data_IF_061101758141
#
_entry.id   IF_061101758141
#
_cell.length_a   1.000
_cell.length_b   1.000
_cell.length_c   1.000
_cell.angle_alpha   90.00
_cell.angle_beta   90.00
_cell.angle_gamma   90.00
#
_symmetry.space_group_name_H-M   'P 1'
#
loop_
_entity.id
_entity.type
_entity.pdbx_description
1 polymer ?
#
# COMPACT_ATOMS: atom_id res chain seq x y z
N UNK A 1 63.07 8.56 8.01
CA UNK A 1 61.70 9.57 8.62
C UNK A 1 61.58 10.62 7.71
N UNK A 2 60.68 10.70 6.90
CA UNK A 2 60.19 11.25 5.67
C UNK A 2 60.33 12.87 6.11
N UNK A 3 60.66 14.30 5.61
CA UNK A 3 61.06 15.69 5.63
C UNK A 3 59.60 15.89 4.94
N UNK A 4 59.03 17.22 6.36
CA UNK A 4 57.57 17.97 5.92
C UNK A 4 57.86 19.19 5.83
N UNK A 5 58.64 19.58 4.67
CA UNK A 5 58.59 21.65 4.08
C UNK A 5 57.28 22.17 4.16
N UNK A 6 57.16 23.27 4.60
CA UNK A 6 56.86 24.57 3.53
C UNK A 6 56.72 25.75 4.44
N UNK A 7 57.38 26.49 4.50
CA UNK A 7 57.82 27.81 5.09
C UNK A 7 57.33 28.57 4.29
N UNK A 8 56.36 30.03 4.98
CA UNK A 8 56.63 31.45 5.01
C UNK A 8 55.01 32.21 5.45
N UNK A 9 54.72 33.53 6.52
CA UNK A 9 55.75 34.30 6.72
C UNK A 9 55.47 35.40 6.13
N UNK A 10 54.88 36.10 7.25
CA UNK A 10 54.99 37.57 7.20
C UNK A 10 53.41 38.64 6.99
N UNK A 11 52.85 39.41 7.59
CA UNK A 11 51.76 40.31 7.61
C UNK A 11 50.97 41.20 8.23
N UNK A 12 51.00 42.44 9.18
CA UNK A 12 50.30 42.54 9.75
C UNK A 12 48.64 43.18 9.22
N UNK A 13 47.59 43.91 9.85
CA UNK A 13 47.61 45.30 10.59
C UNK A 13 46.52 44.25 11.43
N UNK A 14 46.58 45.56 12.74
CA UNK A 14 45.49 45.68 13.96
C UNK A 14 44.72 46.78 13.27
N UNK A 15 42.78 46.70 13.40
CA UNK A 15 42.04 47.49 13.39
C UNK A 15 41.22 47.40 14.50
N UNK A 16 41.14 47.83 15.80
CA UNK A 16 39.94 47.93 16.55
C UNK A 16 38.93 48.91 16.18
N UNK A 17 37.78 48.65 15.82
CA UNK A 17 36.70 50.00 15.57
C UNK A 17 35.84 49.09 16.44
N UNK A 18 35.70 49.79 17.43
CA UNK A 18 34.62 49.66 18.37
C UNK A 18 32.99 49.98 17.85
N UNK A 19 31.79 49.23 18.30
CA UNK A 19 30.77 49.42 18.39
C UNK A 19 29.86 49.87 16.90
N UNK A 20 28.77 49.14 16.81
CA UNK A 20 27.56 49.25 16.80
C UNK A 20 26.78 48.29 17.09
N UNK A 21 25.69 47.77 18.12
CA UNK A 21 24.75 46.96 18.12
C UNK A 21 23.80 47.54 16.64
N UNK A 22 23.90 46.27 15.45
CA UNK A 22 22.63 46.57 14.59
C UNK A 22 22.12 44.58 14.51
N UNK A 23 21.31 44.70 15.95
CA UNK A 23 20.68 43.26 15.41
C UNK A 23 19.39 43.38 14.69
N UNK A 24 20.54 43.51 12.83
CA UNK A 24 19.57 43.07 11.61
C UNK A 24 19.31 41.70 11.31
N UNK A 25 18.30 40.72 12.35
CA UNK A 25 18.16 39.12 11.46
C UNK A 25 17.51 40.10 9.79
N UNK A 26 18.47 39.93 8.71
CA UNK A 26 18.07 39.91 7.33
C UNK A 26 17.24 38.04 7.89
N UNK A 27 15.90 38.71 7.89
CA UNK A 27 14.86 37.42 7.66
C UNK A 27 14.93 37.37 6.15
N UNK A 28 15.53 36.58 5.20
CA UNK A 28 15.07 36.55 4.71
C UNK A 28 13.62 36.81 3.86
N UNK A 29 13.55 38.02 3.38
CA UNK A 29 12.20 37.97 2.68
C UNK A 29 11.74 36.68 2.04
N UNK A 30 10.72 35.89 3.00
CA UNK A 30 10.22 35.02 2.22
C UNK A 30 9.76 35.31 1.24
N UNK A 31 10.10 35.48 -0.33
CA UNK A 31 9.98 36.03 -1.63
C UNK A 31 8.45 35.12 -1.77
N UNK A 32 7.66 35.80 -1.27
CA UNK A 32 6.14 35.36 -1.46
C UNK A 32 5.91 34.47 -2.57
N UNK A 33 5.82 33.02 -2.27
CA UNK A 33 6.06 32.54 -3.75
C UNK A 33 4.57 32.54 -4.11
N UNK A 34 4.56 32.70 -5.39
CA UNK A 34 3.27 32.92 -5.96
C UNK A 34 1.82 32.19 -5.81
N UNK A 35 1.23 32.72 -5.39
CA UNK A 35 -0.16 32.09 -4.90
C UNK A 35 -0.71 31.00 -5.74
N UNK A 36 -0.79 30.91 -7.18
CA UNK A 36 -1.52 30.12 -8.15
C UNK A 36 -1.10 31.31 -9.32
N UNK A 37 -1.63 30.28 -10.46
CA UNK A 37 -1.49 30.74 -11.65
C UNK A 37 -2.39 32.20 -11.95
N UNK A 38 -1.55 33.08 -12.26
CA UNK A 38 -2.35 34.52 -12.22
C UNK A 38 -1.19 35.79 -11.64
N UNK A 39 -0.46 35.11 -10.48
CA UNK A 39 0.32 36.21 -9.84
C UNK A 39 1.93 36.26 -10.33
N UNK A 40 2.30 37.05 -11.42
CA UNK A 40 2.72 37.13 -11.91
C UNK A 40 3.97 37.67 -11.27
N UNK A 41 4.11 38.71 -10.10
CA UNK A 41 4.91 39.39 -9.90
C UNK A 41 5.22 38.77 -8.71
N UNK A 42 4.80 37.67 -7.66
CA UNK A 42 5.68 36.50 -6.96
C UNK A 42 5.05 37.59 -5.42
N UNK A 43 3.99 38.39 -5.49
CA UNK A 43 3.75 39.16 -3.69
C UNK A 43 2.37 38.29 -2.99
N UNK A 44 2.44 37.28 -3.87
CA UNK A 44 1.16 36.28 -2.95
C UNK A 44 -0.16 37.52 -3.13
N UNK A 45 -0.36 37.95 -3.76
CA UNK A 45 -2.14 38.50 -3.95
C UNK A 45 -2.04 38.72 -5.96
N UNK A 46 -3.20 38.18 -6.07
CA UNK A 46 -3.90 38.41 -7.29
C UNK A 46 -4.70 39.47 -7.86
N UNK A 47 -3.72 40.67 -8.67
CA UNK A 47 -4.48 42.16 -8.34
C UNK A 47 -4.20 42.87 -10.19
N UNK A 48 -4.47 43.95 -10.11
CA UNK A 48 -3.45 44.76 -11.59
C UNK A 48 -2.28 44.68 -11.42
N UNK A 49 -1.60 44.70 -10.56
CA UNK A 49 -0.16 44.83 -10.41
C UNK A 49 0.40 43.46 -11.73
N UNK A 50 -0.20 42.26 -11.03
CA UNK A 50 0.28 41.27 -12.31
C UNK A 50 -0.09 41.27 -13.44
N UNK A 51 -0.81 41.69 -14.21
CA UNK A 51 -1.12 42.17 -15.36
C UNK A 51 -0.47 43.68 -15.70
N UNK A 52 0.07 44.28 -15.05
CA UNK A 52 1.08 45.38 -15.12
C UNK A 52 2.21 44.65 -15.19
N UNK A 53 2.71 43.61 -14.41
CA UNK A 53 4.15 43.29 -14.15
C UNK A 53 4.63 42.17 -15.78
N UNK A 54 3.34 41.47 -16.07
CA UNK A 54 3.46 40.49 -17.26
C UNK A 54 3.66 41.68 -18.65
N UNK A 55 2.68 42.81 -18.90
CA UNK A 55 3.17 43.66 -19.85
C UNK A 55 4.86 44.53 -19.67
N UNK A 56 4.88 45.02 -18.74
CA UNK A 56 6.47 45.18 -18.62
C UNK A 56 7.53 43.76 -18.77
N UNK A 57 6.99 42.67 -18.61
CA UNK A 57 7.78 41.61 -19.11
C UNK A 57 8.10 41.41 -20.71
N UNK A 58 6.64 41.74 -21.32
CA UNK A 58 6.67 41.56 -22.47
C UNK A 58 7.50 42.25 -23.29
N UNK A 59 6.87 43.77 -23.18
CA UNK A 59 6.72 45.15 -23.93
C UNK A 59 8.05 46.07 -23.51
N UNK A 60 8.72 45.90 -22.15
CA UNK A 60 9.76 47.12 -21.57
C UNK A 60 10.55 45.99 -20.99
N UNK A 61 10.62 44.81 -21.67
CA UNK A 61 11.84 44.29 -21.20
C UNK A 61 12.19 43.69 -19.54
N UNK A 62 11.31 43.97 -18.78
CA UNK A 62 11.30 43.89 -17.45
C UNK A 62 11.29 42.10 -17.08
N UNK A 63 11.54 42.09 -15.81
CA UNK A 63 12.35 40.78 -14.71
C UNK A 63 10.94 39.43 -15.56
N UNK A 64 11.21 38.80 -15.97
CA UNK A 64 10.46 37.06 -16.12
C UNK A 64 9.57 36.85 -15.03
N UNK A 65 7.75 36.70 -15.61
CA UNK A 65 7.46 36.55 -14.20
C UNK A 65 7.55 35.65 -13.70
N UNK A 66 7.34 35.63 -11.79
CA UNK A 66 7.85 34.70 -11.16
C UNK A 66 7.23 33.17 -11.37
N UNK A 67 8.15 32.01 -11.31
CA UNK A 67 7.97 30.59 -11.49
C UNK A 67 6.41 30.57 -10.28
N UNK A 68 5.33 29.62 -10.98
CA UNK A 68 4.61 29.15 -9.79
C UNK A 68 5.23 28.45 -8.65
N UNK A 69 4.86 29.14 -7.25
CA UNK A 69 4.89 28.17 -6.58
C UNK A 69 3.58 27.76 -5.91
N UNK A 70 4.23 26.29 -6.72
CA UNK A 70 3.09 25.34 -5.44
C UNK A 70 3.82 25.39 -3.69
N UNK A 71 3.54 26.34 -3.56
CA UNK A 71 3.44 26.48 -2.25
C UNK A 71 2.92 25.72 -1.15
N UNK A 72 3.79 24.74 -1.21
CA UNK A 72 3.77 23.72 0.25
C UNK A 72 2.96 22.62 0.59
N UNK A 73 2.24 22.14 -0.88
CA UNK A 73 1.18 20.92 -0.38
C UNK A 73 1.49 20.22 -1.71
N UNK A 74 2.84 20.57 -2.49
CA UNK A 74 3.56 19.23 -3.44
C UNK A 74 3.76 17.97 -2.93
N UNK A 75 3.41 17.73 -3.46
CA UNK A 75 3.74 15.83 -3.16
C UNK A 75 4.67 15.55 -3.68
N UNK A 76 5.56 15.14 -3.19
CA UNK A 76 7.60 15.01 -3.38
C UNK A 76 7.87 14.00 -4.73
N UNK A 77 8.46 14.82 -5.65
CA UNK A 77 9.29 13.76 -6.85
C UNK A 77 9.12 12.98 -6.23
N UNK A 78 9.30 11.63 -6.61
CA UNK A 78 9.14 10.25 -6.56
C UNK A 78 7.85 9.42 -5.88
N UNK A 79 7.00 10.22 -5.71
CA UNK A 79 5.59 9.91 -5.02
C UNK A 79 4.24 8.80 -6.06
N UNK A 80 4.99 7.95 -5.37
CA UNK A 80 3.79 6.81 -6.47
C UNK A 80 2.25 7.01 -6.49
N UNK A 81 1.35 7.22 -7.42
CA UNK A 81 0.23 7.72 -7.50
C UNK A 81 -0.21 6.18 -8.21
N UNK A 82 -1.92 5.83 -7.65
CA UNK A 82 -2.42 5.40 -8.44
C UNK A 82 -3.42 6.25 -9.56
N UNK A 83 -3.76 5.66 -10.56
CA UNK A 83 -3.67 6.40 -12.03
C UNK A 83 -4.66 5.24 -12.90
N UNK A 84 -5.93 5.64 -12.54
CA UNK A 84 -6.94 5.46 -13.54
C UNK A 84 -6.55 5.49 -14.91
N UNK A 85 -6.42 5.06 -16.00
CA UNK A 85 -5.97 5.58 -17.57
C UNK A 85 -7.24 5.67 -18.49
N UNK A 86 -7.97 6.59 -18.77
CA UNK A 86 -9.24 6.19 -19.68
C UNK A 86 -8.70 5.59 -20.70
N UNK A 87 -8.27 5.18 -21.30
CA UNK A 87 -7.73 4.36 -22.81
C UNK A 87 -6.68 3.47 -22.80
N UNK A 88 -6.77 2.75 -21.33
CA UNK A 88 -5.21 1.84 -21.57
C UNK A 88 -4.05 2.51 -21.35
N UNK A 89 -3.47 1.71 -22.06
CA UNK A 89 -1.91 2.94 -21.48
C UNK A 89 -0.88 3.34 -22.94
N UNK A 90 -1.82 4.26 -23.47
CA UNK A 90 -1.48 4.61 -24.92
C UNK A 90 -0.88 5.83 -24.48
N UNK A 91 -0.89 6.81 -23.82
CA UNK A 91 -0.25 8.38 -23.22
C UNK A 91 0.47 7.92 -21.76
N UNK A 92 1.03 8.29 -21.24
CA UNK A 92 1.56 8.63 -20.21
C UNK A 92 1.67 10.26 -20.29
N UNK A 93 1.14 10.97 -18.99
CA UNK A 93 1.42 12.15 -18.76
C UNK A 93 2.77 12.42 -18.98
N UNK A 94 3.24 14.03 -19.11
CA UNK A 94 4.32 14.55 -19.23
C UNK A 94 4.92 14.53 -17.57
N UNK A 95 5.81 14.12 -17.21
CA UNK A 95 6.74 14.19 -15.59
C UNK A 95 6.37 13.10 -15.26
N UNK A 96 5.61 11.97 -15.68
CA UNK A 96 5.37 10.96 -15.12
C UNK A 96 6.05 9.40 -15.68
N UNK A 97 6.23 8.66 -15.21
CA UNK A 97 6.61 7.53 -15.63
C UNK A 97 5.64 6.37 -15.25
N UNK A 98 5.78 5.09 -15.77
CA UNK A 98 5.24 4.11 -15.22
C UNK A 98 6.08 2.80 -14.45
N UNK A 99 5.17 2.79 -12.81
CA UNK A 99 6.30 1.99 -11.86
C UNK A 99 6.72 0.40 -12.42
N UNK A 100 7.53 0.13 -13.23
CA UNK A 100 7.58 -1.46 -13.67
C UNK A 100 8.76 -1.76 -13.92
N UNK A 101 9.88 -0.85 -13.05
CA UNK A 101 11.18 -1.47 -13.02
C UNK A 101 12.24 -0.72 -14.52
N UNK A 102 11.55 0.27 -14.45
CA UNK A 102 12.23 0.40 -16.42
C UNK A 102 13.30 2.02 -15.36
N UNK A 103 14.77 2.15 -16.05
CA UNK A 103 15.53 3.37 -15.73
C UNK A 103 14.70 4.40 -16.37
N UNK A 104 14.43 5.30 -15.79
CA UNK A 104 14.58 6.78 -15.84
C UNK A 104 15.31 7.69 -16.91
N UNK A 105 15.07 7.79 -17.68
CA UNK A 105 15.92 8.69 -19.18
C UNK A 105 15.36 9.87 -19.19
N UNK A 106 15.49 10.62 -18.73
CA UNK A 106 15.12 11.83 -18.63
C UNK A 106 16.61 13.14 -17.96
N UNK A 107 17.39 13.93 -19.09
CA UNK A 107 18.19 14.73 -17.92
C UNK A 107 17.51 16.21 -17.10
N UNK A 108 16.23 15.75 -17.26
CA UNK A 108 16.04 17.09 -16.69
C UNK A 108 15.21 16.49 -15.24
N UNK A 109 15.12 15.22 -14.91
CA UNK A 109 14.49 14.30 -14.06
C UNK A 109 15.27 14.21 -12.98
N UNK A 110 15.44 14.81 -11.65
CA UNK A 110 16.38 14.25 -10.26
C UNK A 110 16.43 13.00 -10.22
N UNK A 111 15.70 11.77 -11.10
CA UNK A 111 15.74 10.19 -11.03
C UNK A 111 16.55 9.73 -12.44
N UNK A 112 17.23 10.84 -13.02
CA UNK A 112 17.95 10.41 -14.32
C UNK A 112 18.87 8.96 -13.90
N UNK A 113 18.66 8.11 -15.02
CA UNK A 113 19.63 7.01 -14.95
C UNK A 113 18.92 6.23 -13.14
N UNK A 114 17.90 6.28 -12.85
CA UNK A 114 17.82 5.28 -11.71
C UNK A 114 16.35 4.54 -12.19
N UNK A 115 16.53 3.53 -11.34
CA UNK A 115 15.17 2.69 -11.92
C UNK A 115 14.16 2.45 -10.85
N UNK A 116 12.83 3.16 -11.66
CA UNK A 116 11.94 2.87 -10.67
C UNK A 116 11.24 1.38 -10.34
N UNK A 117 10.82 1.25 -9.14
CA UNK A 117 10.04 0.48 -8.32
C UNK A 117 9.38 -0.22 -9.17
N UNK A 118 9.21 -1.56 -9.68
CA UNK A 118 8.75 -1.94 -10.52
C UNK A 118 7.11 -2.57 -9.45
N UNK A 119 6.06 -2.21 -10.43
CA UNK A 119 4.85 -2.41 -9.35
C UNK A 119 3.58 -3.25 -10.20
N UNK A 120 3.92 -3.32 -10.90
CA UNK A 120 3.13 -4.59 -12.27
C UNK A 120 2.65 -5.84 -11.49
N UNK A 121 1.29 -5.77 -11.18
CA UNK A 121 0.63 -7.04 -10.53
C UNK A 121 1.13 -7.29 -9.19
N UNK A 122 1.39 -6.19 -8.32
CA UNK A 122 1.70 -6.01 -6.89
C UNK A 122 1.15 -5.41 -6.26
N UNK A 123 1.06 -5.48 -4.68
CA UNK A 123 0.33 -4.50 -3.76
C UNK A 123 1.37 -3.61 -3.06
N UNK A 124 1.13 -3.04 -2.46
CA UNK A 124 2.13 -1.54 -1.92
C UNK A 124 1.75 -2.04 -0.52
N UNK A 125 2.43 -2.34 0.15
CA UNK A 125 2.16 -2.16 1.66
C UNK A 125 3.07 -1.40 2.35
N UNK A 126 2.65 -0.85 3.48
CA UNK A 126 3.67 -0.10 4.96
C UNK A 126 4.57 -0.77 5.09
N UNK A 127 5.99 -0.05 4.72
CA UNK A 127 7.15 -0.60 5.12
C UNK A 127 7.01 -0.18 6.42
N UNK A 128 7.77 -1.46 7.72
CA UNK A 128 8.16 -1.41 9.16
C UNK A 128 9.64 -0.32 9.28
N UNK A 129 10.17 -0.17 8.87
CA UNK A 129 11.44 0.43 8.36
C UNK A 129 11.78 0.79 7.48
N UNK A 130 12.93 1.60 7.07
CA UNK A 130 13.88 2.20 6.13
C UNK A 130 14.24 1.22 4.88
N UNK A 131 14.90 -0.18 5.69
CA UNK A 131 15.66 -1.32 5.07
C UNK A 131 14.68 -2.08 4.92
N UNK A 132 13.32 -1.58 5.15
CA UNK A 132 11.94 -2.55 4.23
C UNK A 132 11.81 -2.29 2.64
N UNK A 133 12.07 -0.95 2.25
CA UNK A 133 11.66 -0.40 1.19
C UNK A 133 11.63 -1.03 -0.21
N UNK A 134 11.14 -1.78 -0.55
CA UNK A 134 11.17 -2.36 -2.07
C UNK A 134 11.61 -3.95 -1.49
N UNK A 135 11.13 -4.65 -0.66
CA UNK A 135 11.26 -5.89 -0.31
C UNK A 135 9.92 -6.55 -0.93
N UNK A 136 10.00 -7.57 -1.59
CA UNK A 136 9.02 -8.74 -1.88
C UNK A 136 8.31 -9.28 -0.97
N UNK A 137 6.70 -9.77 -1.05
CA UNK A 137 6.58 -11.10 -0.43
C UNK A 137 5.43 -11.57 -0.38
N UNK A 138 4.55 -12.54 -0.22
CA UNK A 138 3.61 -12.65 -0.46
C UNK A 138 3.69 -14.18 -1.20
N UNK A 139 2.36 -14.58 -1.88
CA UNK A 139 2.08 -15.30 -2.62
C UNK A 139 0.70 -15.49 -2.77
N UNK A 140 0.46 -15.90 -4.26
CA UNK A 140 -0.43 -16.01 -5.17
C UNK A 140 -1.53 -17.09 -4.97
N UNK A 141 -0.79 -18.17 -4.54
CA UNK A 141 -1.49 -19.01 -3.85
C UNK A 141 -1.10 -19.62 -2.35
N UNK A 142 -1.64 -20.59 -1.56
CA UNK A 142 -1.35 -21.56 -0.35
C UNK A 142 -2.18 -22.68 -0.63
N UNK A 143 -1.46 -23.10 0.50
CA UNK A 143 -1.93 -24.64 1.03
C UNK A 143 -1.94 -24.68 2.13
N UNK A 144 -3.23 -25.82 2.07
CA UNK A 144 -3.41 -25.63 3.79
C UNK A 144 -3.47 -27.91 3.45
N UNK A 145 -2.20 -27.88 4.61
CA UNK A 145 -1.98 -29.66 5.12
C UNK A 145 -2.46 -29.87 6.94
N UNK A 146 -4.09 -30.31 6.53
CA UNK A 146 -4.43 -30.90 8.04
C UNK A 146 -4.10 -32.41 8.16
N UNK A 147 -2.79 -31.80 9.14
CA UNK A 147 -2.59 -33.36 9.90
C UNK A 147 -3.39 -33.64 11.08
N UNK A 148 -4.40 -35.26 11.08
CA UNK A 148 -5.12 -35.39 11.91
C UNK A 148 -4.75 -37.06 12.50
N UNK A 149 -4.33 -37.30 13.75
CA UNK A 149 -4.21 -38.78 14.54
C UNK A 149 -5.09 -38.81 14.91
N UNK A 150 -5.37 -39.81 14.58
CA UNK A 150 -6.19 -40.95 15.56
C UNK A 150 -5.65 -41.67 16.91
N UNK A 151 -5.67 -41.77 17.81
CA UNK A 151 -5.27 -43.29 18.43
C UNK A 151 -6.44 -44.02 18.56
N UNK A 152 -6.85 -44.93 18.00
CA UNK A 152 -7.55 -46.25 18.34
C UNK A 152 -7.76 -46.83 20.21
N UNK A 153 -8.76 -46.25 20.96
CA UNK A 153 -8.99 -46.67 21.91
C UNK A 153 -9.98 -48.03 21.60
N UNK A 154 -9.19 -49.41 21.69
CA UNK A 154 -10.22 -50.19 21.99
C UNK A 154 -11.04 -50.48 23.34
N UNK A 155 -12.23 -49.95 23.79
CA UNK A 155 -12.54 -51.00 25.01
C UNK A 155 -14.26 -51.64 24.62
N UNK A 156 -13.57 -53.23 24.89
CA UNK A 156 -14.48 -53.78 24.70
C UNK A 156 -15.31 -53.88 26.51
N UNK A 157 -15.68 -52.94 26.88
CA UNK A 157 -16.99 -52.93 27.82
C UNK A 157 -18.10 -53.14 27.19
N UNK A 158 -19.42 -54.12 28.41
CA UNK A 158 -20.43 -54.56 27.89
C UNK A 158 -21.84 -53.70 27.73
N UNK A 159 -21.28 -52.63 28.03
CA UNK A 159 -22.24 -51.43 27.75
C UNK A 159 -21.49 -50.41 26.34
N UNK A 160 -21.32 -51.41 25.43
CA UNK A 160 -20.66 -50.41 23.96
C UNK A 160 -22.14 -49.83 23.07
N UNK A 161 -21.51 -48.72 23.21
CA UNK A 161 -21.98 -47.68 22.04
C UNK A 161 -21.21 -47.67 20.93
N UNK A 162 -21.84 -47.62 19.83
CA UNK A 162 -21.52 -47.58 18.75
C UNK A 162 -20.68 -46.12 18.44
N UNK A 163 -19.27 -45.97 17.68
CA UNK A 163 -18.75 -44.71 17.61
C UNK A 163 -19.05 -45.19 15.76
N UNK A 164 -20.14 -43.80 15.21
CA UNK A 164 -20.28 -44.12 13.88
C UNK A 164 -19.41 -42.94 13.26
N UNK A 165 -18.72 -43.12 12.70
CA UNK A 165 -17.81 -41.90 12.02
C UNK A 165 -18.25 -41.24 10.78
N UNK A 166 -18.55 -40.20 10.29
CA UNK A 166 -18.99 -39.35 9.43
C UNK A 166 -17.66 -38.78 8.86
N UNK A 167 -17.78 -38.77 7.44
CA UNK A 167 -17.10 -38.11 6.63
C UNK A 167 -17.88 -37.16 5.66
N UNK A 168 -16.63 -35.81 5.07
CA UNK A 168 -17.73 -34.36 3.89
C UNK A 168 -17.45 -35.38 2.68
N UNK A 169 -18.61 -35.50 2.09
CA UNK A 169 -18.57 -35.54 0.61
C UNK A 169 -18.22 -34.08 0.16
N UNK A 170 -17.49 -33.98 -0.66
CA UNK A 170 -17.47 -32.26 -1.50
C UNK A 170 -18.26 -31.94 -2.38
N UNK A 171 -18.39 -33.45 -2.91
CA UNK A 171 -19.13 -33.08 -4.61
C UNK A 171 -20.78 -32.75 -4.39
N UNK A 172 -21.46 -33.95 -3.57
CA UNK A 172 -23.26 -33.27 -3.26
C UNK A 172 -22.57 -31.96 -1.75
N UNK A 173 -21.72 -31.97 -1.15
CA UNK A 173 -21.57 -31.17 -0.17
C UNK A 173 -22.76 -31.41 1.00
N UNK A 174 -22.20 -32.61 1.30
CA UNK A 174 -23.49 -33.34 2.42
C UNK A 174 -21.97 -34.17 3.28
N UNK A 175 -22.51 -33.83 4.69
CA UNK A 175 -21.88 -35.29 5.54
C UNK A 175 -22.97 -36.57 5.60
N UNK A 176 -22.06 -37.44 5.41
CA UNK A 176 -22.41 -38.77 5.18
C UNK A 176 -22.27 -39.78 6.26
N UNK A 177 -23.02 -40.64 6.91
CA UNK A 177 -22.33 -41.50 8.00
C UNK A 177 -21.56 -42.51 7.38
N UNK A 178 -20.65 -43.30 8.38
CA UNK A 178 -19.38 -44.42 7.18
C UNK A 178 -20.70 -45.13 6.81
N UNK A 179 -22.04 -45.57 7.04
CA UNK A 179 -22.78 -46.66 6.23
C UNK A 179 -23.57 -46.19 5.56
N UNK A 180 -22.97 -44.86 4.74
CA UNK A 180 -24.18 -44.57 3.91
C UNK A 180 -25.25 -43.48 4.33
N UNK A 181 -25.50 -42.86 5.53
CA UNK A 181 -26.71 -42.69 5.59
C UNK A 181 -26.25 -40.78 5.67
N UNK A 182 -27.41 -40.39 4.76
CA UNK A 182 -26.76 -38.55 4.76
C UNK A 182 -26.88 -38.23 6.05
N UNK A 183 -26.35 -37.73 6.90
CA UNK A 183 -26.83 -36.64 8.16
C UNK A 183 -26.97 -35.27 8.12
N UNK A 184 -26.48 -34.93 7.32
CA UNK A 184 -26.50 -33.76 7.34
C UNK A 184 -26.31 -32.80 5.64
N UNK A 185 -27.41 -32.49 4.61
CA UNK A 185 -27.13 -32.13 3.36
C UNK A 185 -27.14 -30.22 3.45
N UNK A 186 -26.22 -29.98 3.25
CA UNK A 186 -25.94 -28.43 2.73
C UNK A 186 -26.15 -28.44 1.35
N UNK A 187 -26.99 -26.85 1.26
CA UNK A 187 -27.36 -26.34 0.14
C UNK A 187 -25.70 -25.68 -0.33
N UNK A 188 -25.15 -25.44 -1.93
CA UNK A 188 -24.21 -24.89 -2.47
C UNK A 188 -24.43 -22.93 -1.98
N UNK A 189 -25.25 -22.82 -1.28
CA UNK A 189 -25.54 -21.37 -1.09
C UNK A 189 -25.70 -20.33 -2.20
N UNK A 190 -26.63 -21.59 -3.98
CA UNK A 190 -26.59 -20.51 -5.38
C UNK A 190 -28.27 -20.60 -4.98
N UNK A 191 -29.06 -19.55 -5.48
CA UNK A 191 -30.50 -19.38 -5.49
C UNK A 191 -31.09 -19.53 -4.53
N UNK A 192 -32.03 -19.67 -4.21
CA UNK A 192 -33.50 -19.42 -3.07
C UNK A 192 -32.75 -19.77 -1.66
N UNK A 193 -31.50 -20.51 -1.52
CA UNK A 193 -30.97 -21.30 -0.84
C UNK A 193 -30.30 -20.40 -0.22
N UNK A 194 -30.87 -19.70 0.84
CA UNK A 194 -29.73 -18.50 1.35
C UNK A 194 -29.21 -19.06 2.99
N UNK A 195 -27.95 -18.36 2.86
CA UNK A 195 -26.81 -19.24 3.69
C UNK A 195 -27.19 -19.32 4.95
N UNK A 196 -28.04 -20.09 5.38
CA UNK A 196 -27.81 -20.67 6.71
C UNK A 196 -29.03 -21.31 7.15
N UNK A 197 -30.03 -22.38 5.91
CA UNK A 197 -31.03 -23.05 6.59
C UNK A 197 -30.62 -24.53 7.40
N UNK A 198 -30.33 -24.06 8.36
CA UNK A 198 -30.03 -25.43 9.72
C UNK A 198 -31.25 -25.91 9.98
N UNK A 199 -31.74 -27.10 9.14
CA UNK A 199 -33.00 -27.89 10.05
C UNK A 199 -32.46 -28.59 11.08
N UNK A 200 -33.03 -27.34 11.90
CA UNK A 200 -32.55 -28.16 13.13
C UNK A 200 -34.11 -28.64 14.13
N UNK A 201 -34.75 -28.58 13.35
CA UNK A 201 -36.33 -29.49 13.48
C UNK A 201 -36.47 -30.86 12.55
N UNK A 202 -35.03 -31.84 12.60
CA UNK A 202 -36.04 -33.40 12.17
C UNK A 202 -34.80 -34.08 12.34
N UNK A 203 -34.23 -34.12 13.59
CA UNK A 203 -33.70 -35.72 14.01
C UNK A 203 -34.79 -36.61 13.26
N UNK A 204 -34.69 -37.40 12.57
CA UNK A 204 -35.46 -38.59 12.66
C UNK A 204 -35.14 -39.46 13.71
N UNK A 205 -36.09 -39.93 14.88
CA UNK A 205 -36.22 -40.76 15.71
C UNK A 205 -35.76 -41.93 14.48
N UNK A 206 -34.51 -42.78 14.21
CA UNK A 206 -33.82 -44.04 13.99
C UNK A 206 -34.60 -44.95 15.02
N UNK A 207 -36.04 -45.17 14.79
CA UNK A 207 -36.91 -46.38 14.92
C UNK A 207 -36.24 -47.78 14.37
N UNK A 208 -35.73 -47.76 14.20
CA UNK A 208 -34.59 -49.50 13.55
C UNK A 208 -35.91 -50.45 14.13
N UNK A 209 -36.86 -51.15 13.38
CA UNK A 209 -37.49 -51.79 14.07
C UNK A 209 -37.23 -53.36 14.18
N UNK A 210 -35.73 -53.23 13.75
CA UNK A 210 -35.21 -54.90 13.89
C UNK A 210 -34.08 -55.09 15.49
N UNK A 211 -34.62 -54.21 16.43
CA UNK A 211 -33.87 -54.16 17.52
C UNK A 211 -35.26 -54.45 18.16
N UNK A 212 -36.92 -54.69 18.17
CA UNK A 212 -38.17 -54.34 18.81
C UNK A 212 -37.99 -55.68 19.21
N UNK A 213 -37.78 -56.85 19.47
CA UNK A 213 -37.71 -58.06 20.55
C UNK A 213 -36.80 -59.00 20.91
N UNK A 214 -36.56 -58.28 22.27
CA UNK A 214 -36.55 -59.55 23.31
C UNK A 214 -37.02 -58.27 24.81
N UNK A 215 -38.49 -58.89 24.90
CA UNK A 215 -38.81 -57.98 25.97
C UNK A 215 -39.48 -59.45 26.16
N UNK A 216 -38.94 -60.26 27.15
CA UNK A 216 -39.23 -61.56 27.35
C UNK A 216 -38.76 -61.67 29.10
N UNK A 217 -39.97 -61.53 30.30
CA UNK A 217 -39.58 -61.97 31.81
C UNK A 217 -38.92 -60.92 32.62
#
# INVERSE_FOLDING_TARGET
MRTLNLPWARGAVSALALGVLGLGVLTPRALSAPSGNGDTNGDGIIDLADVVHLLAYMYEGGSPPAPLSATSTAVPIGTVVDWLAPDGITSIPDGFVVCNGAVVADPQSPFDGFAVPDLVGRFVRGAATIDDIGNLAGAETHSHELTHSHDEFLDVSPACHQHEVAHFEPGPLRWVSGNGAVIIDYTNGVENTGSGHFPLSAFPTLTDPAYATDAHV
#
